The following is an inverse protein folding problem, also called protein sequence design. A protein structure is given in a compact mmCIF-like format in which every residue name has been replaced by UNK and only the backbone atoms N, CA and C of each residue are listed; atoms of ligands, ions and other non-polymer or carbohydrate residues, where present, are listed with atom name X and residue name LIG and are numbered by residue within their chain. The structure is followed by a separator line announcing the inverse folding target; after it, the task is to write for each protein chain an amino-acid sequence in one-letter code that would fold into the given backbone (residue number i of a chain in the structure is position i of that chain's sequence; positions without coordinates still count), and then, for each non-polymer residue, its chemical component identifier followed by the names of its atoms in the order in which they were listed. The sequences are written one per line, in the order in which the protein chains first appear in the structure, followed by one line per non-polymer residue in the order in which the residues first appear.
data_IF_225087274524
#
_entry.id   IF_225087274524
#
_cell.length_a   1.000
_cell.length_b   1.000
_cell.length_c   1.000
_cell.angle_alpha   90.00
_cell.angle_beta   90.00
_cell.angle_gamma   90.00
#
_symmetry.space_group_name_H-M   'P 1'
#
loop_
_entity.id
_entity.type
_entity.pdbx_description
1 polymer ?
#
# COMPACT_ATOMS: atom_id res chain seq x y z
N UNK A 1 53.25 -13.08 -27.14
CA UNK A 1 51.48 -13.08 -26.92
C UNK A 1 51.79 -12.30 -25.71
N UNK A 2 51.19 -10.66 -25.84
CA UNK A 2 51.45 -9.89 -24.67
C UNK A 2 49.62 -9.68 -24.77
N UNK A 3 49.62 -10.29 -23.92
CA UNK A 3 47.40 -9.58 -23.51
C UNK A 3 47.85 -8.14 -22.16
N UNK A 4 47.70 -7.11 -23.19
CA UNK A 4 47.13 -6.60 -23.27
C UNK A 4 46.13 -6.50 -21.95
N UNK A 5 46.50 -6.65 -20.59
CA UNK A 5 45.01 -6.67 -19.79
C UNK A 5 44.67 -5.66 -19.00
N UNK A 6 44.16 -4.56 -19.82
CA UNK A 6 43.41 -3.18 -19.35
C UNK A 6 43.01 -2.82 -18.42
N UNK A 7 43.56 -2.67 -16.93
CA UNK A 7 42.90 -2.62 -16.05
C UNK A 7 41.62 -1.82 -15.71
N UNK A 8 41.40 -0.48 -16.72
CA UNK A 8 40.26 -0.17 -16.77
C UNK A 8 39.29 -0.67 -17.30
N UNK A 9 39.54 -1.68 -17.85
CA UNK A 9 38.26 -2.11 -18.81
C UNK A 9 37.70 -3.34 -17.64
N UNK A 10 38.27 -3.98 -16.81
CA UNK A 10 38.18 -4.45 -15.61
C UNK A 10 37.01 -3.47 -14.84
N UNK A 11 37.52 -2.60 -14.40
CA UNK A 11 37.19 -1.62 -13.37
C UNK A 11 35.20 -1.24 -14.05
N UNK A 12 35.74 -0.56 -15.18
CA UNK A 12 34.44 -0.65 -16.16
C UNK A 12 33.30 -1.69 -16.00
N UNK A 13 33.26 -3.07 -16.77
CA UNK A 13 32.67 -3.94 -16.42
C UNK A 13 32.34 -4.13 -14.23
N UNK A 14 33.38 -4.06 -13.74
CA UNK A 14 32.53 -3.67 -12.20
C UNK A 14 31.59 -3.15 -12.27
N UNK A 15 32.19 -2.11 -12.29
CA UNK A 15 31.53 -0.50 -12.35
C UNK A 15 29.68 -0.84 -13.17
N UNK A 16 29.56 -1.71 -14.27
CA UNK A 16 28.14 -2.02 -15.16
C UNK A 16 27.77 -3.24 -14.12
N UNK A 17 28.72 -3.90 -13.54
CA UNK A 17 27.86 -5.04 -12.47
C UNK A 17 27.39 -4.25 -11.53
N UNK A 18 27.86 -3.58 -10.77
CA UNK A 18 27.94 -2.78 -8.96
C UNK A 18 26.55 -1.92 -9.51
N UNK A 19 26.22 -0.97 -11.12
CA UNK A 19 25.21 -0.47 -11.68
C UNK A 19 24.12 -1.55 -11.72
N UNK A 20 24.30 -2.48 -12.11
CA UNK A 20 23.33 -3.21 -12.47
C UNK A 20 22.70 -3.86 -10.90
N UNK A 21 23.79 -4.38 -10.25
CA UNK A 21 23.55 -4.75 -9.40
C UNK A 21 22.76 -3.69 -8.18
N UNK A 22 23.03 -2.24 -7.84
CA UNK A 22 21.90 -0.93 -6.89
C UNK A 22 21.03 -0.86 -8.03
N UNK A 23 20.95 -1.43 -9.35
CA UNK A 23 19.66 -1.31 -9.88
C UNK A 23 18.43 -2.26 -9.61
N UNK A 24 18.78 -4.00 -9.60
CA UNK A 24 17.76 -4.50 -8.85
C UNK A 24 17.50 -4.63 -7.53
N UNK A 25 19.02 -4.08 -6.80
CA UNK A 25 18.84 -3.97 -5.35
C UNK A 25 17.39 -2.44 -4.72
N UNK A 26 17.42 -1.50 -5.90
CA UNK A 26 16.50 -0.71 -5.72
C UNK A 26 15.39 -1.09 -6.40
N UNK A 27 15.33 -2.10 -7.28
CA UNK A 27 13.61 -2.65 -7.83
C UNK A 27 12.97 -3.46 -6.93
N UNK A 28 13.35 -3.84 -5.51
CA UNK A 28 12.39 -4.78 -4.99
C UNK A 28 12.50 -3.94 -3.04
N UNK A 29 12.65 -2.70 -3.43
CA UNK A 29 12.55 -1.76 -1.97
C UNK A 29 11.51 -2.41 -0.82
N UNK A 30 10.20 -2.26 -1.97
CA UNK A 30 8.78 -2.75 -1.13
C UNK A 30 8.63 -4.46 -1.10
N UNK A 31 9.45 -5.26 -1.65
CA UNK A 31 9.24 -6.83 -1.21
C UNK A 31 9.36 -7.05 -0.15
N UNK A 32 8.18 -7.90 0.38
CA UNK A 32 8.06 -9.26 1.76
C UNK A 32 8.31 -7.63 2.54
N UNK A 33 7.29 -6.66 2.36
CA UNK A 33 7.50 -5.27 3.46
C UNK A 33 5.89 -5.82 3.89
N UNK A 34 6.17 -5.44 5.57
CA UNK A 34 4.59 -5.37 5.94
C UNK A 34 5.30 -3.77 6.86
N UNK A 35 3.47 -3.19 6.58
CA UNK A 35 2.98 -2.03 6.79
C UNK A 35 1.70 -1.96 8.08
N UNK A 36 2.29 -1.36 9.35
CA UNK A 36 0.59 -1.38 10.26
C UNK A 36 0.45 0.10 9.41
N UNK A 37 -0.73 0.37 9.16
CA UNK A 37 -1.53 1.40 8.82
C UNK A 37 -2.77 2.18 9.53
N UNK A 38 -2.44 2.64 10.07
CA UNK A 38 -3.82 3.76 10.90
C UNK A 38 -4.64 4.23 9.89
N UNK A 39 -5.94 4.09 9.68
CA UNK A 39 -6.89 4.58 8.74
C UNK A 39 -7.70 5.45 9.68
N UNK A 40 -7.77 6.90 9.28
CA UNK A 40 -8.49 7.85 9.86
C UNK A 40 -9.67 8.39 9.00
N UNK A 41 -10.80 8.45 9.26
CA UNK A 41 -12.10 8.51 7.78
C UNK A 41 -12.64 9.82 8.55
N UNK A 42 -12.92 11.17 7.98
CA UNK A 42 -13.82 11.89 8.31
C UNK A 42 -15.16 11.78 7.16
N UNK A 43 -16.04 11.41 8.00
CA UNK A 43 -17.57 11.20 7.07
C UNK A 43 -18.65 11.91 7.17
N UNK A 44 -19.71 11.81 6.76
CA UNK A 44 -20.96 12.12 6.77
C UNK A 44 -21.82 10.93 6.50
N UNK A 45 -22.44 10.81 7.68
CA UNK A 45 -23.61 9.70 7.88
C UNK A 45 -25.28 10.71 7.27
N UNK A 46 -25.57 9.39 6.33
CA UNK A 46 -27.08 10.32 5.78
C UNK A 46 -27.70 8.87 6.53
N UNK A 47 -29.04 9.88 7.22
CA UNK A 47 -30.13 8.68 7.92
C UNK A 47 -30.76 8.74 6.56
N UNK A 48 -31.23 7.36 6.34
CA UNK A 48 -32.25 7.58 5.02
C UNK A 48 -33.50 7.54 5.31
N UNK A 49 -34.07 7.50 6.86
CA UNK A 49 -35.58 8.11 7.15
C UNK A 49 -35.94 9.34 7.14
N UNK A 50 -34.43 10.40 7.50
CA UNK A 50 -34.86 11.40 8.16
C UNK A 50 -34.55 12.64 6.88
N UNK A 51 -33.63 11.74 5.82
CA UNK A 51 -32.36 12.24 4.93
C UNK A 51 -31.54 13.60 5.60
N UNK A 52 -31.58 13.57 6.85
CA UNK A 52 -30.17 14.36 7.80
C UNK A 52 -29.01 13.83 7.92
N UNK A 53 -28.12 14.34 7.44
CA UNK A 53 -26.49 14.39 7.37
C UNK A 53 -26.11 14.31 9.02
N UNK A 54 -24.90 14.19 9.01
CA UNK A 54 -24.56 13.78 10.55
C UNK A 54 -23.08 13.52 10.45
N UNK A 55 -22.21 14.26 11.38
CA UNK A 55 -20.92 13.93 11.53
C UNK A 55 -20.36 12.80 12.43
N UNK A 56 -19.80 11.79 11.52
CA UNK A 56 -18.87 9.90 11.56
C UNK A 56 -17.81 10.26 12.02
N UNK A 57 -17.04 9.70 12.50
CA UNK A 57 -15.35 9.87 12.89
C UNK A 57 -15.32 8.77 13.09
N UNK A 58 -13.98 8.15 12.68
CA UNK A 58 -13.64 7.12 13.21
C UNK A 58 -12.13 6.71 12.64
N UNK A 59 -11.65 5.63 13.65
CA UNK A 59 -10.02 5.21 13.35
C UNK A 59 -9.55 3.97 13.33
N UNK A 60 -9.15 2.68 13.02
CA UNK A 60 -8.99 1.68 13.15
C UNK A 60 -7.44 1.41 12.30
N UNK A 61 -6.76 0.20 12.23
CA UNK A 61 -5.77 0.19 11.59
C UNK A 61 -6.06 -1.35 10.79
N UNK A 62 -5.14 -1.02 9.49
CA UNK A 62 -4.96 -2.25 8.82
C UNK A 62 -3.51 -2.72 8.74
N UNK A 63 -3.50 -3.49 8.23
CA UNK A 63 -1.85 -4.25 7.64
C UNK A 63 -1.56 -4.45 6.26
N UNK A 64 -0.52 -3.57 5.57
CA UNK A 64 -0.84 -3.68 4.09
C UNK A 64 0.82 -4.01 3.90
N UNK A 65 0.75 -5.56 3.03
CA UNK A 65 1.38 -6.67 2.22
C UNK A 65 1.95 -6.42 1.18
N UNK A 66 3.14 -6.41 0.82
CA UNK A 66 3.93 -6.06 -0.05
C UNK A 66 4.71 -6.90 -0.96
N UNK A 67 4.78 -7.43 -1.76
CA UNK A 67 5.33 -8.59 -2.67
C UNK A 67 5.53 -8.22 -4.38
N UNK A 68 7.19 -7.82 -4.56
CA UNK A 68 7.22 -7.81 -5.47
C UNK A 68 7.00 -9.18 -6.53
N UNK A 69 6.03 -8.92 -7.23
CA UNK A 69 5.61 -9.64 -8.67
C UNK A 69 6.53 -9.51 -10.32
N UNK A 70 7.29 -8.58 -10.23
CA UNK A 70 7.84 -8.41 -11.31
C UNK A 70 8.10 -7.26 -12.16
N UNK A 71 8.49 -6.98 -13.07
CA UNK A 71 9.07 -5.91 -14.03
C UNK A 71 7.13 -5.55 -14.57
N UNK A 72 6.86 -4.51 -14.29
CA UNK A 72 5.39 -4.05 -14.99
C UNK A 72 5.46 -3.49 -16.53
N UNK A 73 4.31 -3.56 -16.92
CA UNK A 73 4.53 -3.06 -18.29
C UNK A 73 4.44 -0.99 -18.36
N UNK A 74 5.54 -1.04 -19.99
CA UNK A 74 5.65 0.49 -20.20
C UNK A 74 4.43 0.87 -20.43
N UNK A 75 3.57 1.78 -20.30
CA UNK A 75 4.22 3.21 -19.20
C UNK A 75 4.50 2.83 -17.66
N UNK A 76 4.26 1.97 -17.07
CA UNK A 76 4.20 1.95 -15.53
C UNK A 76 5.33 1.26 -15.01
N UNK A 77 5.52 1.55 -13.88
CA UNK A 77 6.86 0.97 -12.96
C UNK A 77 6.69 -0.61 -12.34
N UNK A 78 7.27 -1.19 -11.49
CA UNK A 78 7.73 -1.91 -11.37
C UNK A 78 6.15 -2.73 -10.79
N UNK A 79 5.53 -4.23 -10.87
CA UNK A 79 4.40 -4.93 -10.45
C UNK A 79 4.69 -5.29 -9.31
N UNK A 80 3.50 -4.70 -8.13
CA UNK A 80 3.50 -5.19 -6.95
C UNK A 80 2.19 -6.51 -6.74
N UNK A 81 2.02 -7.32 -6.17
CA UNK A 81 1.19 -7.73 -5.18
C UNK A 81 0.71 -7.14 -3.81
N UNK A 82 -0.31 -6.80 -3.87
CA UNK A 82 -0.96 -6.03 -2.41
C UNK A 82 -2.06 -7.25 -1.28
N UNK A 83 -1.77 -7.06 -0.30
CA UNK A 83 -2.63 -7.87 0.64
C UNK A 83 -3.23 -6.78 1.71
N UNK A 84 -4.41 -6.58 1.84
CA UNK A 84 -5.12 -5.65 2.60
C UNK A 84 -5.75 -6.50 3.78
N UNK A 85 -4.89 -6.30 4.54
CA UNK A 85 -5.48 -6.90 5.84
C UNK A 85 -6.51 -6.22 7.22
N UNK A 86 -8.14 -6.20 7.85
CA UNK A 86 -8.25 -6.15 7.86
C UNK A 86 -8.78 -6.61 9.22
N UNK A 87 -9.50 -6.38 10.46
CA UNK A 87 -9.82 -6.85 11.48
C UNK A 87 -11.56 -6.97 11.51
N UNK A 88 -12.06 -8.44 11.40
CA UNK A 88 -13.46 -8.60 11.08
C UNK A 88 -14.15 -8.44 11.96
N UNK A 89 -15.62 -8.14 12.51
CA UNK A 89 -16.49 -8.33 13.40
C UNK A 89 -16.28 -8.94 14.47
N UNK A 90 -15.83 -9.99 13.94
CA UNK A 90 -15.42 -11.21 15.15
C UNK A 90 -14.25 -11.32 15.90
N UNK A 91 -13.40 -9.52 15.77
CA UNK A 91 -11.80 -9.50 16.21
C UNK A 91 -10.90 -10.66 15.64
N UNK A 92 -11.13 -10.92 14.04
CA UNK A 92 -9.97 -11.64 14.03
C UNK A 92 -9.20 -10.94 12.49
N UNK A 93 -8.20 -11.27 12.15
CA UNK A 93 -7.26 -10.56 11.13
C UNK A 93 -7.58 -11.38 10.09
N UNK A 94 -7.87 -10.97 8.87
CA UNK A 94 -8.28 -11.60 7.83
C UNK A 94 -8.34 -10.93 6.81
N UNK A 95 -7.22 -11.59 4.96
CA UNK A 95 -7.21 -10.94 4.16
C UNK A 95 -8.50 -10.74 3.55
N UNK A 96 -8.47 -9.15 3.60
CA UNK A 96 -10.10 -8.49 2.62
C UNK A 96 -9.81 -8.35 1.51
N UNK A 97 -8.29 -8.06 1.21
CA UNK A 97 -8.41 -7.92 0.02
C UNK A 97 -7.14 -7.75 -1.03
N UNK A 98 -6.98 -8.55 -1.92
CA UNK A 98 -5.74 -9.12 -2.65
C UNK A 98 -5.83 -8.59 -4.08
N UNK A 99 -4.65 -8.03 -4.53
CA UNK A 99 -4.54 -7.92 -6.17
C UNK A 99 -3.65 -6.90 -6.74
N UNK A 100 -3.12 -7.17 -7.81
CA UNK A 100 -2.08 -6.74 -8.15
C UNK A 100 -1.67 -5.53 -8.68
N UNK A 101 -1.10 -4.29 -8.93
CA UNK A 101 -1.16 -3.06 -9.38
C UNK A 101 0.69 -2.51 -9.27
N UNK A 102 1.03 -1.64 -10.53
CA UNK A 102 1.87 -1.21 -10.57
C UNK A 102 2.04 0.39 -10.22
N UNK A 103 3.47 0.30 -9.96
CA UNK A 103 4.23 1.50 -9.42
C UNK A 103 4.00 2.84 -10.56
N UNK A 104 4.31 4.02 -9.91
CA UNK A 104 4.45 5.12 -11.55
C UNK A 104 5.66 4.53 -12.08
N UNK A 105 5.80 4.75 -13.42
CA UNK A 105 7.33 4.53 -14.08
C UNK A 105 8.33 5.75 -13.50
N UNK A 106 7.96 6.62 -12.59
CA UNK A 106 9.34 7.75 -12.26
C UNK A 106 9.42 7.16 -11.09
N UNK A 107 8.09 6.28 -10.28
CA UNK A 107 8.85 5.80 -8.91
C UNK A 107 8.54 4.75 -8.40
N UNK A 108 8.91 3.87 -7.64
CA UNK A 108 8.34 2.56 -7.34
C UNK A 108 7.59 2.71 -6.16
N UNK A 109 7.87 4.02 -5.48
CA UNK A 109 7.14 4.41 -3.60
C UNK A 109 6.20 5.19 -4.27
N UNK A 110 5.22 5.07 -5.25
CA UNK A 110 4.23 5.98 -5.50
C UNK A 110 3.03 4.91 -6.93
N UNK A 111 1.97 4.59 -6.47
CA UNK A 111 1.26 3.88 -6.72
C UNK A 111 0.00 4.82 -7.43
N UNK A 112 -0.93 4.55 -8.36
CA UNK A 112 -1.73 4.56 -8.95
C UNK A 112 -3.23 4.50 -7.91
N UNK A 113 -4.35 5.19 -8.01
CA UNK A 113 -5.52 4.78 -7.71
C UNK A 113 -5.87 3.39 -7.20
N UNK A 114 -5.97 3.12 -5.98
CA UNK A 114 -6.22 1.70 -5.46
C UNK A 114 -7.58 1.59 -5.45
N UNK A 115 -8.69 0.95 -5.19
CA UNK A 115 -9.70 0.70 -4.89
C UNK A 115 -9.67 -0.06 -4.10
N UNK A 116 -10.32 -0.11 -2.79
CA UNK A 116 -9.56 -0.58 -1.48
C UNK A 116 -11.26 -1.18 -1.24
N UNK A 117 -11.43 -1.96 -0.31
CA UNK A 117 -12.82 -2.25 0.33
C UNK A 117 -12.40 -2.98 2.12
N UNK A 118 -13.03 -1.82 2.93
CA UNK A 118 -12.43 -1.94 4.14
C UNK A 118 -13.53 -1.96 4.97
N UNK A 119 -13.55 -3.49 5.77
CA UNK A 119 -14.47 -3.63 6.73
C UNK A 119 -13.28 -3.15 8.38
N UNK A 120 -14.43 -2.88 8.98
CA UNK A 120 -13.87 -2.53 10.48
C UNK A 120 -14.17 -3.38 11.65
N UNK A 121 -13.64 -3.43 12.69
CA UNK A 121 -14.05 -4.27 13.83
C UNK A 121 -15.11 -4.31 14.51
N UNK A 122 -15.65 -2.88 14.28
CA UNK A 122 -17.15 -1.91 14.32
C UNK A 122 -18.25 -2.33 13.64
N UNK A 123 -17.61 -3.67 12.56
CA UNK A 123 -18.90 -3.77 11.97
C UNK A 123 -19.35 -2.86 10.23
N UNK A 124 -18.53 -1.68 10.47
CA UNK A 124 -18.43 -0.49 9.34
C UNK A 124 -17.93 -0.96 8.09
N UNK A 125 -18.21 -0.66 7.28
CA UNK A 125 -17.61 -1.36 5.96
C UNK A 125 -17.88 -0.10 4.44
N UNK A 126 -16.18 0.28 4.10
CA UNK A 126 -16.45 1.32 2.95
C UNK A 126 -15.59 1.17 2.00
N UNK A 127 -15.69 1.43 0.94
CA UNK A 127 -14.94 1.42 -0.45
C UNK A 127 -14.48 2.53 -1.02
N UNK A 128 -13.31 2.78 -1.19
CA UNK A 128 -12.12 3.71 -1.43
C UNK A 128 -11.61 3.85 -2.73
N UNK A 129 -11.36 5.03 -3.15
CA UNK A 129 -10.07 5.06 -4.34
C UNK A 129 -8.75 5.45 -3.34
N UNK A 130 -7.52 5.35 -3.07
CA UNK A 130 -6.33 5.28 -2.39
C UNK A 130 -5.36 5.76 -3.12
N UNK A 131 -4.93 6.61 -2.92
CA UNK A 131 -3.27 7.43 -3.64
C UNK A 131 -2.40 6.66 -3.14
N UNK A 132 -1.54 5.76 -2.87
CA UNK A 132 -0.44 5.37 -2.14
C UNK A 132 1.01 6.40 -2.36
N UNK A 133 1.34 6.76 -1.31
CA UNK A 133 2.61 6.77 -1.60
C UNK A 133 3.38 6.29 -0.69
N UNK A 134 4.56 4.99 -0.75
CA UNK A 134 5.22 4.21 0.35
C UNK A 134 6.59 4.78 0.17
N UNK A 135 7.16 5.40 1.23
CA UNK A 135 8.94 5.64 1.08
C UNK A 135 9.45 4.90 1.67
N UNK A 136 10.14 3.60 0.80
CA UNK A 136 11.38 3.00 1.52
C UNK A 136 12.75 4.01 1.54
N UNK A 137 12.98 3.80 2.79
CA UNK A 137 14.14 4.52 2.90
C UNK A 137 14.92 3.80 4.16
N UNK A 138 16.25 3.50 4.18
CA UNK A 138 17.37 3.31 5.05
C UNK A 138 16.99 3.79 6.45
N UNK A 139 16.04 4.70 7.12
CA UNK A 139 15.96 4.93 8.63
C UNK A 139 14.94 5.41 8.97
N UNK A 140 13.73 5.19 7.88
CA UNK A 140 12.36 5.06 7.93
C UNK A 140 11.55 4.69 6.47
N UNK A 141 10.74 3.62 6.97
CA UNK A 141 9.81 3.17 6.27
C UNK A 141 8.09 3.72 6.35
N UNK A 142 7.88 4.67 5.02
CA UNK A 142 6.52 5.30 6.04
C UNK A 142 5.30 5.07 4.16
N UNK A 143 4.20 4.64 4.88
CA UNK A 143 3.35 4.59 4.46
C UNK A 143 2.29 6.07 4.26
N UNK A 144 1.84 6.35 3.44
CA UNK A 144 1.10 7.42 3.41
C UNK A 144 -0.16 7.33 1.82
N UNK A 145 -1.13 7.65 2.14
CA UNK A 145 -2.36 7.45 1.23
C UNK A 145 -3.16 8.12 1.73
N UNK A 146 -4.19 8.65 0.45
CA UNK A 146 -5.58 9.74 1.05
C UNK A 146 -6.61 9.22 0.22
N UNK A 147 -7.58 9.05 0.31
CA UNK A 147 -8.65 8.74 -0.92
C UNK A 147 -10.06 9.15 -0.43
N UNK A 148 -10.81 9.45 -1.77
CA UNK A 148 -12.51 9.52 -1.35
C UNK A 148 -12.93 8.40 -1.07
N UNK A 149 -13.95 8.49 0.12
CA UNK A 149 -15.45 7.36 0.08
C UNK A 149 -16.23 7.21 -0.93
N UNK A 150 -16.39 6.06 -2.26
CA UNK A 150 -17.31 6.80 -2.89
C UNK A 150 -18.71 6.09 -2.25
N UNK A 151 -18.30 4.87 -1.12
CA UNK A 151 -19.43 3.99 -0.68
C UNK A 151 -19.66 3.44 0.49
N UNK A 152 -20.06 3.84 1.32
CA UNK A 152 -19.65 3.05 2.51
C UNK A 152 -20.82 3.17 3.55
N UNK A 153 -20.75 2.03 4.44
CA UNK A 153 -21.82 2.07 5.55
C UNK A 153 -21.13 1.76 6.96
N UNK A 154 -22.18 2.16 7.99
CA UNK A 154 -21.85 2.26 9.61
C UNK A 154 -22.80 0.64 9.58
N UNK A 155 -22.62 0.17 10.91
CA UNK A 155 -22.71 -0.88 11.13
C UNK A 155 -24.74 -1.25 11.30
N UNK A 156 -25.08 0.05 11.37
CA UNK A 156 -26.78 0.19 11.17
C UNK A 156 -27.04 0.23 9.34
N UNK A 157 -26.20 0.12 8.57
CA UNK A 157 -26.81 0.06 7.35
C UNK A 157 -26.62 1.78 6.58
N UNK A 158 -26.18 2.62 7.80
CA UNK A 158 -26.36 4.35 7.21
C UNK A 158 -25.40 4.45 6.04
N UNK A 159 -25.26 5.29 5.07
CA UNK A 159 -24.81 5.42 4.25
C UNK A 159 -23.64 6.55 4.45
N UNK A 160 -22.36 6.11 4.57
CA UNK A 160 -21.22 7.39 4.76
C UNK A 160 -20.85 7.51 3.38
N UNK A 161 -20.37 8.50 3.21
CA UNK A 161 -19.83 9.36 2.63
C UNK A 161 -18.70 9.99 3.26
N UNK A 162 -17.27 10.68 2.36
CA UNK A 162 -16.48 11.55 2.88
C UNK A 162 -14.67 11.01 2.39
N UNK A 163 -14.19 11.28 3.08
CA UNK A 163 -12.36 10.90 3.03
C UNK A 163 -12.10 10.21 4.17
N UNK A 164 -10.60 9.60 3.75
CA UNK A 164 -10.07 8.62 4.42
C UNK A 164 -8.35 9.64 4.18
N UNK A 165 -7.58 9.08 5.33
CA UNK A 165 -5.93 9.35 5.38
C UNK A 165 -5.88 8.29 5.94
N UNK A 166 -4.36 7.98 5.03
CA UNK A 166 -3.60 6.59 5.72
C UNK A 166 -2.51 6.61 6.23
N UNK A 167 -1.80 6.20 7.00
CA UNK A 167 -0.30 6.74 7.88
C UNK A 167 -0.15 5.48 8.28
N UNK A 168 1.19 4.88 8.19
CA UNK A 168 1.79 3.41 8.61
C UNK A 168 3.06 3.43 8.60
N UNK A 169 4.14 2.84 9.12
CA UNK A 169 5.31 2.49 9.03
C UNK A 169 5.24 1.07 9.12
N UNK A 170 6.78 0.79 8.69
CA UNK A 170 7.06 -0.80 8.63
C UNK A 170 6.71 -1.47 9.60
N UNK A 171 6.55 -2.48 10.07
CA UNK A 171 6.81 -3.43 11.11
C UNK A 171 7.40 -5.23 10.70
N UNK A 172 7.73 -5.89 11.46
CA UNK A 172 7.83 -7.33 11.09
C UNK A 172 6.50 -8.09 10.90
N UNK A 173 6.94 -8.97 10.21
CA UNK A 173 5.53 -10.14 9.82
C UNK A 173 4.81 -10.14 11.07
N UNK A 174 3.13 -9.73 10.81
CA UNK A 174 2.55 -10.54 12.25
C UNK A 174 2.75 -11.50 12.34
N UNK A 175 2.17 -11.85 14.10
CA UNK A 175 2.35 -13.35 14.44
C UNK A 175 1.04 -14.35 13.91
N UNK A 176 -0.02 -13.45 14.11
CA UNK A 176 -1.27 -13.97 13.43
C UNK A 176 -1.13 -14.49 12.13
N UNK A 177 0.23 -13.81 10.78
CA UNK A 177 0.13 -14.85 9.83
C UNK A 177 0.94 -15.85 10.06
N UNK A 178 0.65 -17.14 9.58
CA UNK A 178 1.12 -18.43 9.66
C UNK A 178 2.01 -18.69 8.29
#
# INVERSE_FOLDING_TARGET
MKRSRHPWVRLAVLAIFVLAALSTASAQSLHAKWFKVLVKADTCRVNPYTGFFSSYKFQFYIYVYLHYAGPGESPRGSLYDWEVWSKTEGGRWECVMEFSESSSSQSENFFPDINMSLPTEKGDNFSTYVTPRIVASPLSNTFVAGGEIYAGRDINGRRLYGWLTMTGKLVPMPKWVD
#
